data_IF_746206658795
#
_entry.id   IF_746206658795
#
_cell.length_a   1.000
_cell.length_b   1.000
_cell.length_c   1.000
_cell.angle_alpha   90.00
_cell.angle_beta   90.00
_cell.angle_gamma   90.00
#
_symmetry.space_group_name_H-M   'P 1'
#
loop_
_entity.id
_entity.type
_entity.pdbx_description
1 polymer ?
#
# COMPACT_ATOMS: atom_id res chain seq x y z
N UNK A 1 -18.84 15.82 -26.12
CA UNK A 1 -19.38 15.09 -24.62
C UNK A 1 -17.39 14.46 -24.47
N UNK A 2 -17.02 15.26 -23.35
CA UNK A 2 -15.83 14.45 -23.19
C UNK A 2 -16.32 13.43 -22.27
N UNK A 3 -15.85 12.18 -22.52
CA UNK A 3 -15.96 11.08 -21.84
C UNK A 3 -15.75 11.39 -20.44
N UNK A 4 -16.45 11.23 -19.82
CA UNK A 4 -16.35 11.25 -17.95
C UNK A 4 -15.04 10.43 -17.77
N UNK A 5 -13.89 11.17 -17.36
CA UNK A 5 -12.88 10.71 -17.29
C UNK A 5 -13.28 10.18 -15.93
N UNK A 6 -13.37 9.29 -15.57
CA UNK A 6 -14.19 8.49 -14.61
C UNK A 6 -12.78 8.46 -13.44
N UNK A 7 -12.93 9.89 -12.75
CA UNK A 7 -11.97 9.82 -11.69
C UNK A 7 -12.87 8.85 -10.76
N UNK A 8 -12.07 7.56 -10.86
CA UNK A 8 -12.12 6.83 -9.49
C UNK A 8 -11.28 7.52 -8.91
N UNK A 9 -12.06 8.68 -8.15
CA UNK A 9 -11.73 9.39 -6.60
C UNK A 9 -11.46 7.86 -6.04
N UNK A 10 -10.88 7.39 -5.97
CA UNK A 10 -9.63 6.00 -5.14
C UNK A 10 -10.00 6.60 -3.40
N UNK A 11 -11.24 6.82 -3.15
CA UNK A 11 -11.34 7.39 -2.03
C UNK A 11 -11.19 6.00 -0.91
N UNK A 12 -10.09 6.25 -0.41
CA UNK A 12 -9.92 4.95 0.64
C UNK A 12 -11.13 5.22 1.21
N UNK A 13 -11.63 3.56 1.01
CA UNK A 13 -13.09 3.78 2.36
C UNK A 13 -11.43 3.37 3.44
N UNK A 14 -12.59 3.61 4.75
CA UNK A 14 -11.86 3.00 6.33
C UNK A 14 -11.40 1.90 5.87
N UNK A 15 -11.98 0.52 5.67
CA UNK A 15 -11.05 -0.03 5.41
C UNK A 15 -9.80 -0.48 4.33
N UNK A 16 -9.72 0.31 3.61
CA UNK A 16 -8.80 0.32 2.71
C UNK A 16 -7.43 0.95 3.63
N UNK A 17 -7.53 2.04 4.50
CA UNK A 17 -6.75 2.45 5.08
C UNK A 17 -6.17 1.28 6.22
N UNK A 18 -6.85 0.69 6.84
CA UNK A 18 -6.85 -0.30 7.75
C UNK A 18 -6.22 -1.56 7.13
N UNK A 19 -6.45 -2.30 6.14
CA UNK A 19 -5.82 -2.85 5.47
C UNK A 19 -4.51 -2.58 4.74
N UNK A 20 -4.27 -1.49 4.52
CA UNK A 20 -2.81 -0.96 3.62
C UNK A 20 -1.78 -0.61 5.33
N UNK A 21 -2.43 0.30 6.18
CA UNK A 21 -1.48 0.10 7.83
C UNK A 21 -1.50 -1.46 8.39
N UNK A 22 -2.50 -2.10 8.01
CA UNK A 22 -2.18 -3.60 8.89
C UNK A 22 -0.66 -3.87 7.82
N UNK A 23 -1.00 -4.29 6.53
CA UNK A 23 0.56 -4.53 5.72
C UNK A 23 1.62 -3.88 6.22
N UNK A 24 1.43 -2.54 6.14
CA UNK A 24 2.26 -1.77 6.60
C UNK A 24 3.41 -2.32 7.83
N UNK A 25 2.69 -2.47 8.93
CA UNK A 25 3.25 -2.68 9.76
C UNK A 25 3.81 -3.97 10.14
N UNK A 26 2.70 -5.16 9.42
CA UNK A 26 4.04 -6.52 9.10
C UNK A 26 5.03 -6.38 8.77
N UNK A 27 5.03 -5.85 7.87
CA UNK A 27 6.67 -4.97 6.69
C UNK A 27 7.88 -4.37 7.53
N UNK A 28 6.77 -3.66 8.61
CA UNK A 28 7.97 -2.92 9.48
C UNK A 28 8.19 -4.08 10.17
N UNK A 29 7.63 -4.71 11.06
CA UNK A 29 7.68 -5.57 11.98
C UNK A 29 8.68 -7.45 11.23
N UNK A 30 8.28 -7.58 10.33
CA UNK A 30 9.05 -8.65 9.34
C UNK A 30 10.68 -8.52 9.07
N UNK A 31 10.90 -6.95 8.73
CA UNK A 31 12.04 -6.44 8.70
C UNK A 31 13.06 -6.04 9.84
N UNK A 32 12.54 -5.99 11.14
CA UNK A 32 12.47 -5.27 12.38
C UNK A 32 13.33 -3.53 11.73
N UNK A 33 12.07 -3.30 10.83
CA UNK A 33 12.35 -1.72 10.62
C UNK A 33 11.29 -0.55 11.72
N UNK A 34 12.11 0.11 11.97
CA UNK A 34 11.28 1.55 12.79
C UNK A 34 10.50 2.10 11.76
N UNK A 35 9.34 2.49 12.04
CA UNK A 35 8.71 3.35 11.10
C UNK A 35 9.22 4.96 10.72
N UNK A 36 9.92 5.38 11.74
CA UNK A 36 10.22 6.94 11.38
C UNK A 36 11.80 6.52 11.06
N UNK A 37 12.26 5.38 9.94
CA UNK A 37 13.34 5.14 8.98
C UNK A 37 12.93 5.44 7.85
N UNK A 38 14.15 5.58 6.80
CA UNK A 38 14.25 6.22 5.34
C UNK A 38 13.60 4.64 4.65
N UNK A 39 13.94 3.47 5.45
CA UNK A 39 13.54 2.10 4.85
C UNK A 39 12.01 2.23 4.90
N UNK A 40 11.22 2.51 6.29
CA UNK A 40 10.07 2.74 6.17
C UNK A 40 9.14 3.41 5.32
N UNK A 41 9.47 4.82 5.27
CA UNK A 41 9.38 5.35 4.06
C UNK A 41 9.38 4.82 2.59
N UNK A 42 10.63 4.21 2.04
CA UNK A 42 10.68 3.18 1.35
C UNK A 42 9.72 2.12 0.94
N UNK A 43 9.28 2.02 1.98
CA UNK A 43 7.97 0.70 2.25
C UNK A 43 7.21 1.42 2.24
N UNK A 44 6.61 2.12 2.74
CA UNK A 44 5.31 3.19 2.47
C UNK A 44 4.94 3.55 0.86
N UNK A 45 5.78 4.04 0.04
CA UNK A 45 6.07 4.80 -1.24
C UNK A 45 5.46 3.02 -1.84
N UNK A 46 6.43 2.65 -1.66
CA UNK A 46 6.00 1.08 -2.86
C UNK A 46 4.82 0.33 -2.30
N UNK A 47 4.40 0.31 -1.36
CA UNK A 47 2.99 -0.15 -1.01
C UNK A 47 2.15 0.55 -1.60
N UNK A 48 2.01 1.98 -1.42
CA UNK A 48 1.32 2.68 -2.27
C UNK A 48 1.56 2.88 -3.72
N UNK A 49 2.52 2.36 -4.42
CA UNK A 49 2.71 2.40 -5.55
C UNK A 49 1.67 1.14 -6.12
N UNK A 50 2.13 -0.17 -5.68
CA UNK A 50 1.60 -1.76 -6.02
C UNK A 50 0.00 -1.27 -5.75
N UNK A 51 -0.73 -0.31 -4.50
CA UNK A 51 -2.08 -0.06 -4.48
C UNK A 51 -2.40 0.60 -5.48
N UNK A 52 -1.71 1.68 -6.11
CA UNK A 52 -2.28 2.32 -7.27
C UNK A 52 -2.53 1.71 -8.72
N UNK A 53 -1.41 0.70 -8.60
CA UNK A 53 -1.30 0.07 -9.67
C UNK A 53 -2.77 -1.18 -10.10
N UNK A 54 -3.61 -1.13 -8.80
CA UNK A 54 -4.57 -1.92 -9.08
C UNK A 54 -4.47 -2.97 -8.16
N UNK A 55 -3.56 -3.41 -7.46
CA UNK A 55 -3.14 -4.47 -6.35
C UNK A 55 -4.09 -4.06 -4.98
N UNK A 56 -5.24 -4.63 -5.06
CA UNK A 56 -5.71 -4.43 -3.57
C UNK A 56 -5.95 -5.70 -2.82
N UNK A 57 -5.79 -6.93 -3.06
CA UNK A 57 -5.13 -8.23 -2.29
C UNK A 57 -4.14 -7.94 -1.67
N UNK A 58 -4.91 -8.14 0.05
CA UNK A 58 -3.46 -8.09 1.36
C UNK A 58 -2.18 -8.75 1.04
N UNK A 59 -2.84 -10.09 0.57
CA UNK A 59 -1.80 -11.06 0.47
C UNK A 59 -0.70 -11.14 -0.58
N UNK A 60 -1.26 -10.60 -1.77
CA UNK A 60 -0.61 -10.23 -2.62
C UNK A 60 0.76 -8.63 -2.58
N UNK A 61 -0.05 -8.06 -1.89
CA UNK A 61 0.46 -6.92 -1.30
C UNK A 61 1.87 -6.78 -0.15
N UNK A 62 1.23 -7.54 0.17
CA UNK A 62 2.46 -8.37 1.31
C UNK A 62 3.55 -9.11 0.71
N UNK A 63 2.91 -9.87 -0.35
CA UNK A 63 3.71 -11.03 -0.92
C UNK A 63 4.88 -10.24 -1.55
N UNK A 64 4.33 -9.19 -2.62
CA UNK A 64 4.95 -7.94 -3.37
C UNK A 64 6.19 -7.33 -2.50
N UNK A 65 5.17 -6.98 -1.20
CA UNK A 65 6.51 -6.01 -0.59
C UNK A 65 7.59 -6.80 0.04
N UNK A 66 7.47 -8.19 0.33
CA UNK A 66 8.90 -9.06 0.92
C UNK A 66 9.57 -9.56 -0.11
N UNK A 67 9.08 -9.53 -1.50
CA UNK A 67 9.94 -10.37 -2.50
C UNK A 67 10.98 -8.84 -3.18
N UNK A 68 11.71 -8.58 -2.30
CA UNK A 68 12.35 -7.15 -2.62
C UNK A 68 13.41 -7.01 -1.67
#
# INVERSE_FOLDING_TARGET
MYPSREFHSDFFRPREIELLQCIFNAALEANEIKCNSPEAEALAKRLFTLYQGGVRDAAELSDRLKAA
#
